data_IF_456336131809
#
_entry.id   IF_456336131809
#
_cell.length_a   1.000
_cell.length_b   1.000
_cell.length_c   1.000
_cell.angle_alpha   90.00
_cell.angle_beta   90.00
_cell.angle_gamma   90.00
#
_symmetry.space_group_name_H-M   'P 1'
#
loop_
_entity.id
_entity.type
_entity.pdbx_description
1 polymer ?
#
# COMPACT_ATOMS: atom_id res chain seq x y z
N UNK A 1 -17.76 48.25 42.32
CA UNK A 1 -17.33 49.15 40.80
C UNK A 1 -15.61 48.12 40.34
N UNK A 2 -15.79 47.97 39.09
CA UNK A 2 -14.26 47.13 38.40
C UNK A 2 -13.65 46.35 39.19
N UNK A 3 -13.84 45.19 38.66
CA UNK A 3 -12.62 44.25 38.51
C UNK A 3 -13.11 43.07 37.31
N UNK A 4 -13.90 42.92 36.39
CA UNK A 4 -14.00 41.78 35.77
C UNK A 4 -14.01 41.93 34.18
N UNK A 5 -14.04 42.94 33.66
CA UNK A 5 -14.14 43.26 31.96
C UNK A 5 -12.76 43.54 31.51
N UNK A 6 -11.52 43.31 32.17
CA UNK A 6 -10.19 43.48 31.70
C UNK A 6 -9.24 42.37 31.19
N UNK A 7 -10.00 41.34 32.01
CA UNK A 7 -9.36 39.71 31.52
C UNK A 7 -10.04 39.06 30.02
N UNK A 8 -11.17 39.60 29.36
CA UNK A 8 -11.07 39.02 28.21
C UNK A 8 -10.65 39.67 26.73
N UNK A 9 -9.92 40.70 27.22
CA UNK A 9 -9.07 41.36 26.04
C UNK A 9 -7.67 41.20 25.44
N UNK A 10 -7.20 40.46 26.55
CA UNK A 10 -5.63 40.53 26.28
C UNK A 10 -5.45 39.02 25.65
N UNK A 11 -6.77 37.98 25.85
CA UNK A 11 -6.36 36.89 25.40
C UNK A 11 -7.04 36.51 23.65
N UNK A 12 -7.47 38.03 23.11
CA UNK A 12 -8.17 38.47 22.28
C UNK A 12 -7.19 38.51 21.11
N UNK A 13 -5.95 39.99 21.58
CA UNK A 13 -4.88 39.79 21.22
C UNK A 13 -3.75 39.24 20.63
N UNK A 14 -3.38 38.43 21.56
CA UNK A 14 -2.81 37.19 20.57
C UNK A 14 -2.73 36.37 19.77
N UNK A 15 -4.19 35.69 20.19
CA UNK A 15 -4.73 35.02 18.87
C UNK A 15 -4.71 35.71 17.52
N UNK A 16 -5.05 36.95 17.05
CA UNK A 16 -5.19 37.33 15.99
C UNK A 16 -3.66 37.86 15.57
N UNK A 17 -2.92 38.12 15.98
CA UNK A 17 -1.10 38.04 15.84
C UNK A 17 -0.60 37.08 15.27
N UNK A 18 -0.71 36.08 15.59
CA UNK A 18 -0.07 34.78 15.62
C UNK A 18 -0.99 34.42 14.05
N UNK A 19 -2.32 34.07 14.12
CA UNK A 19 -3.07 33.81 13.23
C UNK A 19 -2.34 34.75 12.06
N UNK A 20 -2.26 36.59 12.06
CA UNK A 20 -1.90 36.95 11.05
C UNK A 20 -0.57 36.55 10.46
N UNK A 21 0.23 35.32 10.99
CA UNK A 21 1.50 35.59 10.09
C UNK A 21 1.74 34.09 9.69
N UNK A 22 0.74 33.12 9.46
CA UNK A 22 0.63 32.10 9.15
C UNK A 22 0.61 32.35 7.59
N UNK A 23 0.50 31.39 6.65
CA UNK A 23 0.46 31.47 5.35
C UNK A 23 -1.22 31.26 5.44
N UNK A 24 -2.44 31.56 4.58
CA UNK A 24 -3.91 32.08 4.54
C UNK A 24 -4.66 30.84 4.70
N UNK A 25 -3.65 29.74 4.69
CA UNK A 25 -4.08 28.05 4.27
C UNK A 25 -4.01 26.97 5.80
N UNK A 26 -3.04 27.96 6.44
CA UNK A 26 -2.58 27.37 8.15
C UNK A 26 -3.03 27.22 9.05
N UNK A 27 -3.74 29.68 8.86
CA UNK A 27 -4.22 29.63 9.83
C UNK A 27 -5.47 28.70 10.60
N UNK A 28 -6.50 28.65 9.72
CA UNK A 28 -7.91 27.83 10.35
C UNK A 28 -7.50 26.55 10.38
N UNK A 29 -6.59 25.92 10.60
CA UNK A 29 -6.41 24.05 11.07
C UNK A 29 -5.24 25.02 12.45
N UNK A 30 -4.77 25.79 12.50
CA UNK A 30 -4.27 25.78 14.06
C UNK A 30 -5.32 26.42 15.09
N UNK A 31 -6.35 26.96 14.72
CA UNK A 31 -7.51 27.41 15.43
C UNK A 31 -8.43 26.33 15.79
N UNK A 32 -8.66 25.15 14.75
CA UNK A 32 -9.30 24.34 15.30
C UNK A 32 -8.44 23.04 16.16
N UNK A 33 -7.34 23.22 16.03
CA UNK A 33 -6.72 22.16 17.08
C UNK A 33 -6.68 23.06 18.12
N UNK A 34 -6.24 24.53 18.60
CA UNK A 34 -6.19 24.95 19.76
C UNK A 34 -7.70 24.85 19.84
N UNK A 35 -9.17 24.57 19.41
CA UNK A 35 -10.26 24.41 20.05
C UNK A 35 -10.34 23.03 20.48
N UNK A 36 -9.98 21.86 20.08
CA UNK A 36 -9.20 20.19 20.31
C UNK A 36 -8.32 20.55 21.74
N UNK A 37 -8.08 21.50 21.91
CA UNK A 37 -6.71 21.26 22.85
C UNK A 37 -5.64 20.56 22.70
N UNK A 38 -5.18 20.78 21.45
CA UNK A 38 -4.18 20.16 20.90
C UNK A 38 -3.27 21.30 20.57
N UNK A 39 -2.20 21.56 20.91
CA UNK A 39 -0.44 22.48 20.47
C UNK A 39 0.09 21.66 19.64
N UNK A 40 0.48 22.27 18.56
CA UNK A 40 1.34 21.43 17.61
C UNK A 40 3.25 21.91 18.33
N UNK A 41 3.50 20.65 18.45
CA UNK A 41 5.02 20.51 18.83
C UNK A 41 5.59 20.89 17.68
N UNK A 42 5.27 20.37 16.48
CA UNK A 42 5.96 19.73 15.29
C UNK A 42 5.70 20.86 14.26
N UNK A 43 7.06 21.62 14.11
CA UNK A 43 7.39 22.48 12.49
C UNK A 43 6.88 21.76 11.52
N UNK A 44 5.73 22.51 10.61
CA UNK A 44 5.62 21.56 9.65
C UNK A 44 6.60 21.95 8.68
N UNK A 45 7.23 21.01 7.71
CA UNK A 45 8.08 21.17 6.85
C UNK A 45 7.69 21.47 5.32
N UNK A 46 6.47 20.42 5.64
CA UNK A 46 6.38 19.83 3.62
C UNK A 46 5.27 20.76 2.82
N UNK A 47 5.74 21.30 1.93
CA UNK A 47 4.21 21.74 0.87
C UNK A 47 3.48 20.96 0.53
N UNK A 48 2.38 21.07 0.18
CA UNK A 48 1.36 20.43 -1.10
C UNK A 48 1.95 19.33 -2.13
N UNK A 49 3.06 19.95 -2.56
CA UNK A 49 3.67 19.00 -3.32
C UNK A 49 4.37 17.63 -3.26
N UNK A 50 5.14 18.54 -1.97
CA UNK A 50 6.38 17.52 -1.20
C UNK A 50 5.57 16.38 -0.49
N UNK A 51 4.25 16.60 0.12
CA UNK A 51 3.12 15.50 0.81
C UNK A 51 2.37 14.96 -0.61
N UNK A 52 2.43 15.40 -1.65
CA UNK A 52 1.96 14.79 -2.92
C UNK A 52 2.63 13.78 -3.12
N UNK A 53 3.83 14.17 -3.86
CA UNK A 53 5.16 13.21 -3.64
C UNK A 53 5.52 11.85 -2.51
N UNK A 54 5.39 12.36 -1.50
CA UNK A 54 5.46 11.68 -0.59
C UNK A 54 4.87 10.48 -0.58
N UNK A 55 3.29 10.87 -1.10
CA UNK A 55 2.34 9.48 -0.67
C UNK A 55 2.24 8.64 -2.24
N UNK A 56 2.87 9.14 -3.17
CA UNK A 56 3.05 8.77 -4.38
C UNK A 56 4.28 7.76 -4.24
N UNK A 57 5.40 8.47 -3.75
CA UNK A 57 7.11 7.19 -3.43
C UNK A 57 6.34 5.93 -2.38
N UNK A 58 5.78 6.35 -1.53
CA UNK A 58 5.12 4.82 -0.46
C UNK A 58 4.24 4.57 -1.18
N UNK A 59 3.99 4.24 -2.35
CA UNK A 59 2.59 3.30 -2.77
C UNK A 59 3.49 2.56 -3.66
N UNK A 60 4.81 2.64 -4.36
CA UNK A 60 5.19 1.86 -4.91
C UNK A 60 4.00 0.98 -6.43
N UNK A 61 3.64 1.75 -6.66
CA UNK A 61 2.94 1.10 -7.96
C UNK A 61 3.19 0.00 -9.05
N UNK A 62 4.60 0.53 -9.27
CA UNK A 62 4.94 -0.47 -10.66
C UNK A 62 5.52 -1.76 -9.74
N UNK A 63 5.69 -1.89 -8.78
CA UNK A 63 5.95 -3.15 -8.31
C UNK A 63 4.57 -4.21 -8.01
N UNK A 64 4.05 -3.09 -7.65
CA UNK A 64 2.83 -4.11 -7.02
C UNK A 64 2.09 -4.40 -7.82
N UNK A 65 1.62 -3.68 -9.00
CA UNK A 65 0.77 -3.78 -10.04
C UNK A 65 1.24 -4.92 -10.78
N UNK A 66 2.60 -5.23 -11.00
CA UNK A 66 3.57 -6.64 -11.64
C UNK A 66 2.79 -7.96 -10.78
N UNK A 67 3.13 -8.01 -9.67
CA UNK A 67 2.68 -8.97 -8.70
C UNK A 67 1.28 -9.74 -8.42
N UNK A 68 0.46 -8.29 -8.83
CA UNK A 68 -1.10 -8.47 -8.92
C UNK A 68 -1.51 -9.06 -10.13
N UNK A 69 -0.75 -8.42 -10.89
CA UNK A 69 -1.49 -8.85 -12.48
C UNK A 69 -0.74 -10.67 -12.64
N UNK A 70 0.65 -10.97 -12.10
CA UNK A 70 1.12 -12.03 -12.26
C UNK A 70 -0.31 -13.22 -11.46
N UNK A 71 -0.41 -12.90 -10.17
CA UNK A 71 -0.77 -13.93 -9.18
C UNK A 71 -2.50 -13.57 -9.99
N UNK A 72 -2.87 -12.37 -10.38
CA UNK A 72 -4.54 -12.30 -10.76
C UNK A 72 -4.68 -13.11 -12.12
N UNK A 73 -3.58 -13.03 -13.10
CA UNK A 73 -3.29 -13.66 -14.31
C UNK A 73 -3.29 -15.16 -14.00
N UNK A 74 -2.84 -15.66 -13.23
CA UNK A 74 -2.40 -17.11 -13.07
C UNK A 74 -4.18 -17.47 -12.05
N UNK A 75 -4.49 -17.09 -11.23
CA UNK A 75 -5.59 -17.42 -10.75
C UNK A 75 -7.03 -17.38 -11.25
N UNK A 76 -7.35 -16.33 -11.94
CA UNK A 76 -9.15 -15.27 -12.30
C UNK A 76 -9.27 -15.51 -13.95
N UNK A 77 -8.13 -15.17 -14.37
CA UNK A 77 -7.88 -14.63 -15.74
C UNK A 77 -8.73 -13.43 -16.10
N UNK A 78 -8.43 -12.81 -17.14
CA UNK A 78 -8.40 -11.70 -17.50
C UNK A 78 -9.76 -10.81 -17.35
N UNK A 79 -10.74 -11.45 -17.15
CA UNK A 79 -12.27 -10.85 -16.99
C UNK A 79 -12.25 -10.83 -15.49
N UNK A 80 -11.76 -11.54 -14.97
CA UNK A 80 -11.41 -11.41 -13.17
C UNK A 80 -10.76 -10.24 -12.52
N UNK A 81 -10.18 -10.19 -13.62
CA UNK A 81 -8.41 -9.08 -13.39
C UNK A 81 -9.43 -7.56 -13.14
N UNK A 82 -10.33 -7.56 -14.55
CA UNK A 82 -10.58 -6.26 -14.79
C UNK A 82 -12.20 -6.02 -13.88
N UNK A 83 -12.43 -7.03 -13.72
CA UNK A 83 -13.65 -6.50 -12.65
C UNK A 83 -13.58 -6.43 -11.00
N UNK A 84 -12.26 -7.54 -11.11
CA UNK A 84 -11.85 -7.22 -9.43
C UNK A 84 -11.40 -5.66 -9.62
N UNK A 85 -10.10 -4.98 -10.30
CA UNK A 85 -10.02 -3.70 -10.76
C UNK A 85 -10.76 -2.95 -10.50
N UNK A 86 -12.09 -2.44 -11.46
CA UNK A 86 -13.26 -1.73 -11.42
C UNK A 86 -14.02 -1.64 -9.98
N UNK A 87 -14.11 -2.80 -9.21
CA UNK A 87 -14.33 -2.79 -7.77
C UNK A 87 -13.86 -2.21 -6.80
N UNK A 88 -12.05 -1.93 -6.89
CA UNK A 88 -11.36 -1.84 -6.04
C UNK A 88 -11.19 -0.57 -6.30
N UNK A 89 -11.32 0.48 -7.65
CA UNK A 89 -11.34 1.67 -8.18
C UNK A 89 -12.52 2.45 -7.71
N UNK A 90 -14.13 1.78 -7.10
CA UNK A 90 -14.92 2.61 -6.73
C UNK A 90 -14.79 2.40 -5.37
N UNK A 91 -14.60 1.49 -4.91
CA UNK A 91 -14.30 0.90 -3.36
C UNK A 91 -13.38 2.00 -3.00
N UNK A 92 -12.25 1.96 -3.44
CA UNK A 92 -10.89 3.04 -2.46
C UNK A 92 -11.12 4.57 -3.09
N UNK A 93 -11.72 4.89 -3.88
CA UNK A 93 -12.03 6.10 -3.91
C UNK A 93 -13.50 7.21 -2.91
N UNK A 94 -14.47 5.64 -2.98
CA UNK A 94 -15.37 6.12 -1.73
C UNK A 94 -14.78 6.10 -0.56
N UNK A 95 -13.64 5.16 0.19
CA UNK A 95 -13.01 5.56 1.35
C UNK A 95 -11.95 6.51 1.50
N UNK A 96 -11.64 6.82 0.33
CA UNK A 96 -10.69 8.60 0.51
C UNK A 96 -11.35 9.22 0.48
N UNK A 97 -12.76 9.68 -0.04
CA UNK A 97 -13.94 10.99 0.24
C UNK A 97 -13.92 11.08 1.86
N UNK A 98 -14.45 9.73 1.86
CA UNK A 98 -15.00 9.76 3.50
C UNK A 98 -13.61 10.44 4.44
N UNK A 99 -12.69 9.72 3.72
CA UNK A 99 -11.32 10.06 4.86
C UNK A 99 -11.02 11.35 4.70
N UNK A 100 -11.38 12.15 3.35
CA UNK A 100 -11.14 13.70 3.10
C UNK A 100 -12.14 14.45 4.15
N UNK A 101 -13.06 14.16 4.19
CA UNK A 101 -14.21 14.97 5.12
C UNK A 101 -13.58 14.53 6.23
N UNK A 102 -13.14 13.44 7.05
CA UNK A 102 -12.60 13.10 8.36
C UNK A 102 -11.42 14.07 8.60
N UNK A 103 -10.38 14.19 7.67
CA UNK A 103 -9.13 14.95 7.67
C UNK A 103 -9.39 16.69 7.78
N UNK A 104 -10.41 16.89 7.37
CA UNK A 104 -10.72 18.47 6.87
C UNK A 104 -11.58 18.55 8.47
N UNK A 105 -12.04 17.80 8.89
CA UNK A 105 -12.68 18.03 10.35
C UNK A 105 -11.94 17.74 11.41
N UNK A 106 -11.01 16.84 11.27
CA UNK A 106 -9.85 16.60 12.84
C UNK A 106 -8.61 16.35 11.83
N UNK A 107 -8.07 17.57 11.71
CA UNK A 107 -6.47 18.00 11.45
C UNK A 107 -5.32 17.51 12.32
N UNK A 108 -5.73 16.21 13.23
CA UNK A 108 -4.87 15.92 14.51
C UNK A 108 -3.47 14.64 13.66
N UNK A 109 -3.12 15.26 14.18
CA UNK A 109 -1.41 14.55 13.89
C UNK A 109 -1.14 13.20 14.79
N UNK A 110 -2.36 12.37 15.08
CA UNK A 110 -2.27 11.04 15.37
C UNK A 110 -3.61 10.29 15.12
N UNK A 111 -3.12 8.86 14.08
CA UNK A 111 -3.59 8.69 12.71
C UNK A 111 -5.30 7.79 13.16
N UNK A 112 -5.97 7.37 12.36
CA UNK A 112 -7.06 6.62 12.28
C UNK A 112 -7.66 6.09 13.29
N UNK A 113 -6.88 5.85 14.27
CA UNK A 113 -7.28 5.30 15.65
C UNK A 113 -8.01 6.18 16.47
N UNK A 114 -7.72 7.86 16.46
CA UNK A 114 -8.23 8.95 17.36
C UNK A 114 -9.59 9.39 16.14
N UNK A 115 -9.76 8.78 15.36
CA UNK A 115 -10.85 9.45 14.43
C UNK A 115 -11.71 7.66 14.74
N UNK A 116 -11.59 7.06 14.81
CA UNK A 116 -12.32 5.93 15.32
C UNK A 116 -12.65 6.20 16.85
N UNK A 117 -12.39 6.92 17.56
CA UNK A 117 -12.14 6.84 19.35
C UNK A 117 -13.08 7.79 19.01
N UNK A 118 -13.53 8.84 18.08
CA UNK A 118 -14.19 10.39 18.54
C UNK A 118 -15.61 9.60 17.88
N UNK A 119 -15.66 9.02 16.87
CA UNK A 119 -16.51 8.67 15.70
C UNK A 119 -17.48 7.41 16.78
N UNK A 120 -16.48 6.69 17.56
CA UNK A 120 -17.96 5.75 18.66
C UNK A 120 -18.54 6.32 19.67
N UNK A 121 -17.83 8.15 19.78
CA UNK A 121 -18.62 8.57 21.07
C UNK A 121 -17.96 8.00 22.60
N UNK A 122 -18.32 8.86 23.76
CA UNK A 122 -18.11 8.61 25.03
C UNK A 122 -17.60 7.33 25.55
N UNK A 123 -19.05 6.24 25.36
CA UNK A 123 -18.79 4.86 25.37
C UNK A 123 -17.95 4.17 25.30
N UNK A 124 -18.08 4.05 24.18
CA UNK A 124 -17.19 2.93 23.00
C UNK A 124 -15.91 3.44 23.09
N UNK A 125 -15.73 4.81 22.56
CA UNK A 125 -14.52 5.59 21.59
C UNK A 125 -13.31 4.57 22.57
N UNK A 126 -12.63 4.31 23.39
CA UNK A 126 -11.50 3.75 23.83
C UNK A 126 -11.35 2.49 22.99
N UNK A 127 -12.46 1.65 23.05
CA UNK A 127 -12.22 0.32 22.95
C UNK A 127 -12.40 0.47 21.34
N UNK A 128 -13.32 1.09 20.68
CA UNK A 128 -13.60 1.39 19.26
C UNK A 128 -11.63 1.95 18.81
N UNK A 129 -11.10 2.85 19.26
CA UNK A 129 -10.05 2.93 18.76
C UNK A 129 -8.69 2.19 19.26
N UNK A 130 -8.74 1.36 20.27
CA UNK A 130 -8.09 0.39 20.44
C UNK A 130 -7.88 -0.79 19.48
N UNK A 131 -9.10 -1.07 18.94
CA UNK A 131 -9.51 -2.54 18.07
C UNK A 131 -8.59 -1.77 16.82
N UNK A 132 -8.79 0.09 16.25
CA UNK A 132 -8.43 -0.11 15.23
C UNK A 132 -6.75 0.43 15.69
N UNK A 133 -6.31 0.73 16.38
CA UNK A 133 -5.23 0.59 16.67
C UNK A 133 -4.12 -0.49 16.62
N UNK A 134 -5.08 -1.80 17.28
CA UNK A 134 -5.21 -2.96 16.77
C UNK A 134 -4.38 -3.89 15.64
N UNK A 135 -5.52 -3.31 15.00
CA UNK A 135 -5.52 -4.11 13.57
C UNK A 135 -4.85 -3.19 12.84
N UNK A 136 -4.56 -1.39 12.61
CA UNK A 136 -3.27 -0.71 12.24
C UNK A 136 -2.02 -1.56 12.55
N UNK A 137 -1.95 -2.09 13.81
CA UNK A 137 -0.30 -2.67 14.31
C UNK A 137 -0.20 -4.01 13.43
N UNK A 138 -1.12 -4.97 13.23
CA UNK A 138 -1.15 -6.07 12.87
C UNK A 138 -0.68 -6.07 11.76
N UNK A 139 -1.54 -4.82 10.60
CA UNK A 139 -1.56 -4.65 9.16
C UNK A 139 -0.10 -4.31 9.01
N UNK A 140 0.72 -3.27 10.22
CA UNK A 140 1.75 -2.77 9.29
C UNK A 140 2.91 -4.10 10.05
N UNK A 141 2.63 -4.78 10.54
CA UNK A 141 3.75 -5.76 11.12
C UNK A 141 3.88 -6.61 10.04
N UNK A 142 2.42 -7.09 9.32
CA UNK A 142 1.97 -7.86 8.17
C UNK A 142 2.79 -7.50 7.18
N UNK A 143 2.93 -5.95 6.79
CA UNK A 143 3.10 -5.63 5.56
C UNK A 143 4.65 -5.75 5.09
N UNK A 144 5.68 -5.37 6.59
CA UNK A 144 6.87 -5.25 6.58
C UNK A 144 7.34 -6.81 6.25
N UNK A 145 6.32 -7.50 6.70
CA UNK A 145 7.21 -9.42 7.01
C UNK A 145 6.97 -9.56 4.91
N UNK A 146 5.64 -9.01 4.50
CA UNK A 146 5.60 -9.68 3.19
C UNK A 146 6.20 -8.87 2.15
N UNK A 147 6.47 -7.42 2.95
CA UNK A 147 7.73 -6.71 1.53
C UNK A 147 8.69 -7.26 2.16
N UNK A 148 9.47 -7.66 2.91
CA UNK A 148 10.80 -8.15 2.76
C UNK A 148 11.02 -9.95 1.98
N UNK A 149 9.91 -10.37 2.13
CA UNK A 149 9.20 -11.66 1.47
C UNK A 149 9.29 -11.45 -0.31
N UNK A 150 8.99 -10.75 -0.60
CA UNK A 150 9.05 -10.46 -2.12
C UNK A 150 10.26 -10.21 -2.91
N UNK A 151 11.45 -9.60 -2.22
CA UNK A 151 12.56 -9.23 -3.29
C UNK A 151 13.41 -10.38 -2.89
N UNK A 152 13.50 -11.49 -1.93
CA UNK A 152 13.85 -12.48 -1.54
C UNK A 152 13.17 -13.90 -2.91
N UNK A 153 12.22 -13.93 -3.02
CA UNK A 153 11.18 -14.73 -4.07
C UNK A 153 12.05 -14.22 -5.74
N UNK A 154 12.26 -12.96 -5.57
CA UNK A 154 12.62 -12.90 -6.79
C UNK A 154 14.13 -12.98 -7.14
N UNK A 155 14.67 -12.57 -6.15
CA UNK A 155 16.34 -13.04 -6.14
C UNK A 155 16.61 -14.61 -6.34
N UNK A 156 15.69 -15.64 -5.55
CA UNK A 156 15.63 -16.82 -5.82
C UNK A 156 15.47 -17.61 -7.60
N UNK A 157 14.57 -16.70 -7.78
CA UNK A 157 13.86 -16.71 -9.40
C UNK A 157 15.13 -16.08 -10.45
N UNK A 158 15.80 -15.22 -9.89
CA UNK A 158 17.08 -14.88 -10.59
C UNK A 158 17.94 -16.23 -10.81
N UNK A 159 18.29 -16.81 -9.76
CA UNK A 159 19.08 -18.34 -9.64
C UNK A 159 18.74 -19.03 -10.59
N UNK A 160 17.48 -19.59 -10.72
CA UNK A 160 17.03 -20.38 -11.90
C UNK A 160 16.91 -19.97 -13.04
N UNK A 161 17.66 -18.83 -13.44
CA UNK A 161 17.62 -18.07 -14.80
C UNK A 161 19.44 -18.05 -15.32
N UNK A 162 19.60 -18.53 -14.10
CA UNK A 162 21.30 -18.42 -14.19
C UNK A 162 22.13 -19.94 -14.15
N UNK A 163 20.61 -20.74 -14.32
CA UNK A 163 21.03 -22.48 -14.47
C UNK A 163 21.91 -22.77 -13.03
N UNK A 164 21.47 -22.59 -12.03
CA UNK A 164 21.92 -22.81 -10.34
C UNK A 164 20.97 -24.03 -10.25
N UNK A 165 21.28 -25.11 -9.98
CA UNK A 165 19.90 -26.36 -9.77
C UNK A 165 20.67 -26.01 -8.53
N UNK A 166 19.09 -25.91 -7.23
CA UNK A 166 19.05 -26.39 -6.12
C UNK A 166 19.41 -28.22 -5.57
N UNK A 167 20.01 -28.36 -5.52
CA UNK A 167 20.35 -30.05 -5.30
C UNK A 167 18.71 -30.66 -4.44
N UNK A 168 18.02 -30.01 -4.24
CA UNK A 168 16.55 -30.82 -3.67
C UNK A 168 15.24 -29.79 -4.25
N UNK A 169 15.73 -29.50 -5.52
CA UNK A 169 14.68 -28.97 -6.42
C UNK A 169 14.15 -27.49 -6.06
N UNK A 170 13.51 -26.86 -6.98
CA UNK A 170 12.96 -25.70 -6.62
C UNK A 170 11.52 -25.74 -6.72
N UNK A 171 10.95 -26.77 -5.52
CA UNK A 171 9.61 -27.17 -6.00
C UNK A 171 9.36 -26.00 -4.03
N UNK A 172 8.21 -26.19 -4.12
CA UNK A 172 7.39 -25.02 -2.39
C UNK A 172 7.81 -26.54 -1.50
N UNK A 173 7.46 -27.18 -2.32
CA UNK A 173 7.42 -29.04 -1.13
C UNK A 173 8.80 -29.18 -0.34
N UNK A 174 9.89 -28.34 -1.63
CA UNK A 174 11.16 -28.75 -0.75
C UNK A 174 11.42 -27.63 0.58
N UNK A 175 11.46 -28.70 1.91
CA UNK A 175 12.15 -27.35 3.08
C UNK A 175 13.49 -27.27 3.08
N UNK A 176 14.43 -27.55 2.25
CA UNK A 176 15.70 -26.57 2.08
C UNK A 176 15.30 -25.24 1.16
N UNK A 177 14.58 -25.15 0.26
CA UNK A 177 14.18 -24.05 -0.73
C UNK A 177 13.56 -22.77 0.41
N UNK A 178 12.58 -23.55 1.27
CA UNK A 178 11.91 -22.35 2.01
C UNK A 178 12.80 -22.07 2.89
N UNK A 179 13.86 -22.76 3.63
CA UNK A 179 14.84 -22.46 4.39
C UNK A 179 16.01 -21.18 4.09
N UNK A 180 15.83 -21.20 2.97
CA UNK A 180 17.11 -20.57 1.98
C UNK A 180 16.17 -19.01 1.79
N UNK A 181 14.89 -19.45 1.57
CA UNK A 181 13.88 -18.39 1.16
C UNK A 181 13.89 -17.49 2.36
N UNK A 182 13.57 -18.05 3.69
CA UNK A 182 13.40 -17.86 4.82
C UNK A 182 15.12 -17.02 5.74
N UNK A 183 15.69 -17.25 4.99
CA UNK A 183 17.16 -16.48 5.37
C UNK A 183 17.29 -15.36 4.81
N UNK A 184 17.22 -15.70 3.25
CA UNK A 184 17.71 -14.32 2.44
C UNK A 184 16.37 -13.32 2.64
N UNK A 185 14.97 -13.31 3.11
CA UNK A 185 14.15 -12.35 3.87
C UNK A 185 14.25 -12.04 4.86
N UNK A 186 14.89 -12.65 5.95
CA UNK A 186 15.54 -12.07 6.93
C UNK A 186 16.84 -11.33 6.84
N UNK A 187 17.50 -11.27 5.73
CA UNK A 187 18.71 -10.78 5.22
C UNK A 187 17.96 -9.10 4.43
N UNK A 188 17.11 -9.16 3.85
CA UNK A 188 16.09 -7.89 3.38
C UNK A 188 15.97 -7.51 4.09
N UNK A 189 15.29 -8.24 5.33
CA UNK A 189 14.50 -7.43 6.61
C UNK A 189 15.51 -6.72 7.48
N UNK A 190 16.74 -7.30 8.13
CA UNK A 190 17.75 -6.47 8.40
C UNK A 190 18.33 -5.28 7.87
N UNK A 191 18.47 -5.69 6.63
CA UNK A 191 18.70 -4.18 5.78
C UNK A 191 18.33 -3.12 5.55
N UNK A 192 16.68 -3.40 5.72
CA UNK A 192 15.39 -2.30 5.66
C UNK A 192 15.26 -1.68 7.17
N UNK A 193 16.10 -2.75 8.31
CA UNK A 193 15.74 -2.38 9.64
C UNK A 193 16.78 -0.91 9.86
N UNK A 194 18.30 -0.98 9.56
CA UNK A 194 19.25 -0.42 9.08
C UNK A 194 19.10 0.75 8.93
N UNK A 195 18.13 0.50 7.33
CA UNK A 195 17.74 1.96 6.59
C UNK A 195 16.83 3.12 7.26
N UNK A 196 16.42 2.41 8.88
CA UNK A 196 15.55 3.14 9.39
C UNK A 196 16.53 4.27 10.83
N UNK A 197 17.48 3.90 10.71
CA UNK A 197 18.75 4.10 11.69
C UNK A 197 19.21 5.37 10.87
N UNK A 198 18.79 5.84 9.68
CA UNK A 198 19.32 7.46 8.51
C UNK A 198 19.01 8.16 9.20
N UNK A 199 19.78 9.23 9.72
CA UNK A 199 19.76 10.83 9.99
C UNK A 199 18.63 11.52 9.14
N UNK A 200 17.59 12.13 9.98
CA UNK A 200 16.44 13.07 8.64
C UNK A 200 17.16 13.70 7.30
N UNK A 201 18.27 14.28 7.49
CA UNK A 201 18.77 14.70 6.43
C UNK A 201 19.17 13.79 4.88
N UNK A 202 19.03 12.97 4.94
CA UNK A 202 19.07 11.42 4.40
C UNK A 202 17.53 11.04 3.62
N UNK A 203 16.56 11.44 4.57
CA UNK A 203 16.03 10.82 3.52
C UNK A 203 15.19 11.69 2.38
N UNK A 204 15.35 12.93 1.91
CA UNK A 204 15.29 13.59 0.64
C UNK A 204 16.14 12.99 -0.59
N UNK A 205 17.12 12.36 -0.23
CA UNK A 205 17.82 12.29 -0.90
C UNK A 205 17.72 10.26 -1.11
N UNK A 206 17.15 9.51 -0.30
CA UNK A 206 16.20 8.67 -0.23
C UNK A 206 15.05 8.72 -1.40
N UNK A 207 14.28 9.25 -1.01
CA UNK A 207 13.28 9.73 -1.95
C UNK A 207 13.82 10.07 -3.72
N UNK A 208 14.38 10.94 -3.46
CA UNK A 208 15.07 11.52 -5.05
C UNK A 208 15.73 9.87 -5.85
N UNK A 209 16.39 9.28 -4.69
CA UNK A 209 16.92 7.84 -5.25
C UNK A 209 15.91 6.54 -6.01
N UNK A 210 14.92 6.75 -4.92
CA UNK A 210 14.04 5.35 -5.04
C UNK A 210 12.88 6.15 -6.46
N UNK A 211 12.86 7.40 -6.31
CA UNK A 211 11.83 7.86 -7.60
C UNK A 211 12.40 7.85 -8.76
N UNK A 212 13.91 7.80 -8.74
CA UNK A 212 14.83 7.90 -9.96
C UNK A 212 14.93 5.72 -10.36
N UNK A 213 14.77 5.27 -9.54
CA UNK A 213 14.95 3.74 -9.87
C UNK A 213 13.43 3.52 -10.48
N UNK A 214 12.17 3.85 -9.82
CA UNK A 214 11.01 3.67 -10.46
C UNK A 214 10.67 4.59 -11.77
N UNK A 215 11.08 5.45 -11.99
CA UNK A 215 11.20 6.03 -13.42
C UNK A 215 11.96 5.14 -14.09
N UNK A 216 13.28 4.68 -13.93
CA UNK A 216 13.95 3.84 -14.66
C UNK A 216 13.43 2.46 -14.86
N UNK A 217 13.13 1.62 -13.91
CA UNK A 217 12.11 0.77 -14.16
C UNK A 217 10.98 0.84 -14.90
N UNK A 218 10.36 1.86 -14.66
CA UNK A 218 9.13 2.37 -15.99
C UNK A 218 9.41 2.15 -17.00
N UNK A 219 10.76 2.82 -17.68
CA UNK A 219 11.40 3.29 -18.90
C UNK A 219 11.57 2.11 -19.31
N UNK A 220 13.23 1.32 -18.84
CA UNK A 220 13.20 -0.41 -19.25
C UNK A 220 11.79 -1.17 -19.30
N UNK A 221 10.73 -1.07 -18.66
CA UNK A 221 9.60 -1.83 -19.23
C UNK A 221 8.70 -1.54 -20.14
N UNK A 222 8.86 -0.59 -20.54
CA UNK A 222 8.30 0.68 -21.38
C UNK A 222 8.85 0.32 -22.52
N UNK A 223 10.28 0.74 -23.09
CA UNK A 223 10.83 0.09 -24.01
C UNK A 223 11.29 -1.53 -24.26
N UNK A 224 10.95 -2.30 -23.66
CA UNK A 224 11.08 -3.56 -23.17
C UNK A 224 10.09 -4.28 -24.48
N UNK A 225 10.26 -4.69 -25.46
CA UNK A 225 9.30 -4.87 -26.36
C UNK A 225 8.35 -6.39 -25.75
N UNK A 226 8.78 -7.12 -24.65
CA UNK A 226 8.38 -7.98 -24.02
C UNK A 226 6.97 -8.31 -23.34
N UNK A 227 6.64 -6.81 -22.55
CA UNK A 227 5.34 -6.57 -21.74
C UNK A 227 3.97 -6.01 -22.64
N UNK A 228 4.21 -5.42 -23.56
CA UNK A 228 2.54 -5.22 -24.63
C UNK A 228 2.93 -6.92 -25.51
N UNK A 229 4.11 -6.93 -26.32
CA UNK A 229 3.69 -8.84 -26.53
C UNK A 229 3.32 -9.77 -25.78
N UNK A 230 3.47 -9.82 -24.28
CA UNK A 230 3.11 -11.00 -23.84
C UNK A 230 1.56 -10.53 -23.46
N UNK A 231 1.42 -9.28 -22.94
CA UNK A 231 0.18 -9.34 -22.88
C UNK A 231 -0.99 -9.16 -23.97
N UNK A 232 -0.41 -8.78 -24.88
CA UNK A 232 -1.34 -8.78 -26.32
C UNK A 232 -1.57 -10.12 -26.83
N UNK A 233 -0.33 -11.07 -27.17
CA UNK A 233 -0.15 -12.55 -27.35
C UNK A 233 -1.06 -13.51 -26.61
N UNK A 234 -1.24 -12.94 -24.85
CA UNK A 234 -1.79 -13.45 -23.94
C UNK A 234 -3.50 -13.06 -24.30
N UNK A 235 -3.79 -12.16 -24.15
CA UNK A 235 -4.92 -11.70 -24.30
C UNK A 235 -5.58 -12.42 -26.09
N UNK A 236 -4.80 -12.56 -26.65
CA UNK A 236 -4.97 -13.07 -27.94
C UNK A 236 -5.47 -14.61 -27.62
N UNK A 237 -4.73 -15.28 -27.19
CA UNK A 237 -4.90 -16.61 -26.56
C UNK A 237 -5.91 -16.90 -26.01
N UNK A 238 -6.38 -16.23 -24.56
CA UNK A 238 -7.37 -16.13 -23.77
C UNK A 238 -8.84 -16.10 -24.82
N UNK A 239 -8.80 -15.43 -25.62
CA UNK A 239 -9.91 -15.10 -26.38
C UNK A 239 -9.79 -16.27 -27.02
N UNK A 240 -9.52 -17.09 -27.81
CA UNK A 240 -9.18 -18.18 -28.86
C UNK A 240 -9.56 -19.25 -27.84
N UNK A 241 -9.38 -19.48 -26.76
CA UNK A 241 -9.66 -19.90 -25.89
C UNK A 241 -11.20 -19.98 -24.95
N UNK A 242 -11.55 -18.70 -25.23
CA UNK A 242 -13.15 -18.64 -25.05
C UNK A 242 -13.91 -20.07 -25.90
N UNK A 243 -14.48 -20.91 -25.14
CA UNK A 243 -15.64 -22.12 -25.61
C UNK A 243 -16.29 -20.93 -26.49
N UNK A 244 -16.12 -21.49 -27.90
CA UNK A 244 -16.80 -21.49 -29.26
C UNK A 244 -18.32 -21.97 -28.87
N UNK A 245 -19.19 -21.82 -28.64
CA UNK A 245 -20.29 -22.29 -28.55
C UNK A 245 -21.04 -22.75 -29.41
N UNK A 246 -19.99 -23.01 -30.48
CA UNK A 246 -20.44 -24.17 -31.53
C UNK A 246 -19.56 -25.13 -32.29
N UNK A 247 -18.90 -25.77 -31.32
CA UNK A 247 -18.66 -26.69 -31.51
C UNK A 247 -19.45 -28.42 -31.36
N UNK A 248 -20.17 -28.77 -31.86
CA UNK A 248 -21.34 -29.94 -31.87
C UNK A 248 -20.60 -31.10 -30.80
N UNK A 249 -20.83 -30.94 -29.48
CA UNK A 249 -21.05 -32.18 -28.71
C UNK A 249 -20.24 -33.62 -29.59
N UNK A 250 -19.28 -33.59 -29.54
CA UNK A 250 -18.44 -34.87 -30.02
C UNK A 250 -18.50 -36.08 -28.99
N UNK A 251 -19.97 -36.78 -29.08
CA UNK A 251 -20.09 -37.76 -27.74
C UNK A 251 -18.80 -38.87 -27.74
N UNK A 252 -18.31 -38.66 -26.61
CA UNK A 252 -16.91 -39.56 -26.18
C UNK A 252 -17.95 -41.31 -25.97
N UNK A 253 -17.04 -42.18 -26.98
CA UNK A 253 -17.28 -43.19 -26.88
C UNK A 253 -17.43 -43.79 -25.58
N UNK A 254 -18.74 -43.96 -24.75
CA UNK A 254 -18.62 -44.97 -23.65
C UNK A 254 -17.58 -46.15 -23.48
N UNK A 255 -16.08 -46.12 -23.15
CA UNK A 255 -15.27 -47.35 -22.75
C UNK A 255 -16.04 -48.23 -21.89
N UNK A 256 -16.52 -49.41 -22.24
CA UNK A 256 -16.94 -50.29 -21.42
C UNK A 256 -15.49 -51.42 -21.19
N UNK A 257 -15.32 -50.98 -19.95
CA UNK A 257 -14.10 -51.86 -19.37
C UNK A 257 -14.29 -52.03 -18.14
N UNK A 258 -14.35 -53.15 -17.70
CA UNK A 258 -15.04 -53.68 -16.29
C UNK A 258 -13.82 -53.30 -15.24
N UNK A 259 -14.40 -53.24 -13.89
CA UNK A 259 -13.94 -52.94 -12.37
C UNK A 259 -13.41 -54.74 -12.49
N UNK A 260 -12.53 -54.69 -12.12
CA UNK A 260 -11.63 -55.82 -11.44
C UNK A 260 -11.10 -54.83 -9.88
N UNK A 261 -11.97 -55.30 -8.58
CA UNK A 261 -10.98 -55.43 -7.56
C UNK A 261 -9.92 -56.61 -6.92
N UNK A 262 -8.99 -56.98 -6.29
CA UNK A 262 -8.11 -57.23 -5.92
C UNK A 262 -7.27 -56.85 -4.60
#
# INVERSE_FOLDING_TARGET
>A
MSTKSDSESEHGVGKEQVVANLPAGISNDAVDLEAIGYKPVLTRPFGLIESFASSFCAMNFIGVTRTLLYIGLATGGPAAMWSSSLIHIVGSTITAAVLAEICSALPLSGSIYIWASEAAGAAYGRLAGFMVAWWACTAWISFVASNSQAPAQFLLSLMTIFDYDFPSGLDASSTTYRGVLFAVSLGCMWIALGLNYLPPKWFAMTFRVTVALLLIDFFLLSTSSYFPRVFFDWTKKVHDLAPNRRQPLVRLPLRKGGLHWT
#
